data_IF_521988003002
#
_entry.id   IF_521988003002
#
_cell.length_a   1.000
_cell.length_b   1.000
_cell.length_c   1.000
_cell.angle_alpha   90.00
_cell.angle_beta   90.00
_cell.angle_gamma   90.00
#
_symmetry.space_group_name_H-M   'P 1'
#
loop_
_entity.id
_entity.type
_entity.pdbx_description
1 polymer ?
#
# COMPACT_ATOMS: atom_id res chain seq x y z
N UNK A 1 -10.53 -13.06 -6.97
CA UNK A 1 -10.07 -11.77 -6.63
C UNK A 1 -9.95 -10.67 -7.78
N UNK A 2 -10.52 -9.53 -6.95
CA UNK A 2 -10.81 -8.55 -8.44
C UNK A 2 -8.96 -7.56 -8.34
N UNK A 3 -8.89 -7.10 -9.32
CA UNK A 3 -7.91 -6.36 -9.52
C UNK A 3 -7.68 -5.34 -8.71
N UNK A 4 -6.71 -4.76 -7.77
CA UNK A 4 -6.86 -3.76 -6.64
C UNK A 4 -7.14 -2.29 -7.63
N UNK A 5 -6.59 -2.14 -8.46
CA UNK A 5 -6.64 -1.17 -9.51
C UNK A 5 -8.14 -0.79 -10.10
N UNK A 6 -8.69 -1.89 -10.32
CA UNK A 6 -10.49 -2.00 -10.81
C UNK A 6 -10.65 -1.39 -9.38
N UNK A 7 -10.53 -2.13 -8.05
CA UNK A 7 -11.34 -1.66 -6.65
C UNK A 7 -11.06 0.11 -6.75
N UNK A 8 -10.09 0.10 -6.75
CA UNK A 8 -9.39 1.57 -6.11
C UNK A 8 -9.88 2.32 -7.76
N UNK A 9 -10.04 2.35 -9.05
CA UNK A 9 -10.60 2.89 -9.68
C UNK A 9 -12.28 2.90 -9.69
N UNK A 10 -12.64 2.25 -8.66
CA UNK A 10 -14.38 2.30 -8.73
C UNK A 10 -14.80 2.65 -7.81
N UNK A 11 -13.69 2.42 -6.68
CA UNK A 11 -14.00 3.50 -5.38
C UNK A 11 -14.06 4.92 -5.87
N UNK A 12 -13.01 5.22 -6.13
CA UNK A 12 -12.81 6.77 -6.54
C UNK A 12 -14.18 7.30 -7.26
N UNK A 13 -14.56 6.74 -8.56
CA UNK A 13 -15.43 6.84 -8.70
C UNK A 13 -16.94 7.41 -7.87
N UNK A 14 -16.61 6.04 -7.21
CA UNK A 14 -18.28 6.29 -6.39
C UNK A 14 -17.86 7.10 -5.11
N UNK A 15 -16.61 7.68 -4.80
CA UNK A 15 -16.31 8.79 -3.68
C UNK A 15 -16.95 10.26 -4.11
N UNK A 16 -16.26 10.37 -5.38
CA UNK A 16 -16.43 11.53 -6.57
C UNK A 16 -17.78 12.23 -6.90
N UNK A 17 -19.08 10.61 -7.00
CA UNK A 17 -20.25 10.74 -7.29
C UNK A 17 -20.77 10.87 -5.98
N UNK A 18 -20.20 10.88 -4.89
CA UNK A 18 -21.03 11.03 -3.26
C UNK A 18 -21.43 12.01 -2.81
N UNK A 19 -20.30 13.31 -2.99
CA UNK A 19 -19.47 14.46 -2.87
C UNK A 19 -20.63 15.35 -3.41
N UNK A 20 -21.31 15.13 -4.47
CA UNK A 20 -22.44 15.92 -4.84
C UNK A 20 -23.93 15.45 -5.17
N UNK A 21 -23.52 14.38 -4.37
CA UNK A 21 -25.35 14.19 -3.60
C UNK A 21 -26.14 15.19 -3.09
N UNK A 22 -25.84 16.39 -2.44
CA UNK A 22 -26.46 17.34 -2.07
C UNK A 22 -26.32 18.17 -2.70
N UNK A 23 -25.49 18.85 -3.83
CA UNK A 23 -26.10 19.73 -4.53
C UNK A 23 -25.87 19.29 -6.20
N UNK A 24 -26.52 19.56 -6.56
CA UNK A 24 -26.84 19.50 -8.22
C UNK A 24 -27.59 18.13 -9.26
N UNK A 25 -28.52 17.92 -8.20
CA UNK A 25 -29.08 16.53 -9.60
C UNK A 25 -29.08 16.10 -10.84
N UNK A 26 -28.50 14.94 -11.13
CA UNK A 26 -28.31 14.82 -12.71
C UNK A 26 -28.36 15.73 -13.66
N UNK A 27 -27.50 16.95 -13.56
CA UNK A 27 -27.26 17.86 -14.62
C UNK A 27 -25.81 17.68 -14.95
N UNK A 28 -24.86 17.91 -13.76
CA UNK A 28 -23.52 18.30 -13.63
C UNK A 28 -22.70 17.28 -14.12
N UNK A 29 -23.26 16.28 -14.09
CA UNK A 29 -22.47 14.33 -14.63
C UNK A 29 -22.95 14.63 -16.34
N UNK A 30 -23.38 15.21 -16.80
CA UNK A 30 -23.47 15.23 -18.33
C UNK A 30 -22.42 16.33 -19.15
N UNK A 31 -21.71 16.92 -18.03
CA UNK A 31 -20.91 17.38 -18.85
C UNK A 31 -19.40 16.92 -19.10
N UNK A 32 -18.50 17.07 -20.37
CA UNK A 32 -17.33 16.40 -20.52
C UNK A 32 -16.12 16.75 -19.52
N UNK A 33 -16.30 17.83 -18.95
CA UNK A 33 -15.87 18.44 -17.47
C UNK A 33 -16.04 17.09 -16.51
N UNK A 34 -16.86 16.95 -15.99
CA UNK A 34 -16.72 16.03 -15.10
C UNK A 34 -16.87 14.34 -15.37
N UNK A 35 -16.93 14.29 -16.29
CA UNK A 35 -16.38 12.34 -16.84
C UNK A 35 -14.84 12.96 -16.80
N UNK A 36 -14.26 14.30 -17.34
CA UNK A 36 -12.81 13.82 -17.23
C UNK A 36 -12.43 13.92 -16.39
N UNK A 37 -12.67 14.54 -15.22
CA UNK A 37 -12.15 15.06 -14.02
C UNK A 37 -12.64 13.27 -13.03
N UNK A 38 -14.10 12.67 -13.78
CA UNK A 38 -13.71 11.32 -13.21
C UNK A 38 -12.91 10.31 -13.44
N UNK A 39 -12.78 10.13 -14.91
CA UNK A 39 -11.74 9.29 -15.63
C UNK A 39 -10.36 9.88 -14.68
N UNK A 40 -9.63 11.05 -14.37
CA UNK A 40 -8.69 11.43 -13.80
C UNK A 40 -8.55 10.72 -12.36
N UNK A 41 -9.33 10.46 -11.55
CA UNK A 41 -9.71 10.22 -9.87
C UNK A 41 -9.09 8.88 -10.39
N UNK A 42 -9.98 8.03 -11.45
CA UNK A 42 -10.47 6.71 -11.28
C UNK A 42 -8.81 6.60 -11.57
N UNK A 43 -7.90 7.13 -13.15
CA UNK A 43 -6.79 6.70 -13.08
C UNK A 43 -5.61 6.66 -12.10
N UNK A 44 -5.54 7.94 -11.81
CA UNK A 44 -4.92 8.17 -10.65
C UNK A 44 -5.13 7.48 -8.94
N UNK A 45 -6.42 6.57 -8.64
CA UNK A 45 -6.37 5.56 -8.05
C UNK A 45 -5.82 4.26 -8.02
N UNK A 46 -6.36 4.17 -9.42
CA UNK A 46 -5.65 2.64 -10.16
C UNK A 46 -4.24 3.31 -9.81
N UNK A 47 -3.42 3.71 -10.44
CA UNK A 47 -2.12 4.06 -10.53
C UNK A 47 -1.62 3.88 -9.42
N UNK A 48 -2.02 3.97 -8.11
CA UNK A 48 -1.51 4.30 -6.60
C UNK A 48 -1.71 2.50 -6.26
N UNK A 49 -2.80 2.03 -7.08
CA UNK A 49 -3.07 0.55 -6.29
C UNK A 49 -2.02 -0.38 -7.51
N UNK A 50 -1.74 0.39 -7.94
CA UNK A 50 -0.53 -0.47 -9.24
C UNK A 50 0.52 -1.55 -8.48
N UNK A 51 0.66 -2.70 -9.04
CA UNK A 51 1.83 -3.43 -8.66
C UNK A 51 3.39 -2.84 -9.44
N UNK A 52 4.25 -2.77 -8.92
CA UNK A 52 5.70 -2.23 -9.76
C UNK A 52 6.82 -3.36 -9.09
N UNK A 53 7.95 -3.35 -9.95
CA UNK A 53 8.79 -3.97 -9.38
C UNK A 53 9.29 -3.45 -8.67
N UNK A 54 10.24 -4.40 -7.62
CA UNK A 54 10.82 -4.05 -6.12
C UNK A 54 12.21 -3.45 -6.33
N UNK A 55 12.23 -3.26 -7.20
CA UNK A 55 13.86 -2.51 -7.61
C UNK A 55 13.50 -0.72 -7.54
N UNK A 56 11.95 -0.74 -7.75
CA UNK A 56 11.40 0.91 -7.51
C UNK A 56 10.90 0.93 -6.31
N UNK A 57 10.48 -0.12 -5.39
CA UNK A 57 10.34 0.65 -4.14
C UNK A 57 11.16 1.43 -3.42
N UNK A 58 10.40 2.14 -2.17
CA UNK A 58 10.86 2.88 -1.21
C UNK A 58 11.94 2.23 -0.79
N UNK A 59 12.76 3.20 0.12
CA UNK A 59 13.82 2.17 0.73
C UNK A 59 14.37 3.27 1.80
N UNK A 60 13.45 4.57 2.53
CA UNK A 60 13.14 5.41 3.52
C UNK A 60 12.30 5.01 4.39
N UNK A 61 11.86 3.79 5.06
CA UNK A 61 11.42 2.89 6.26
C UNK A 61 9.53 2.77 5.51
N UNK A 62 9.49 3.68 4.66
CA UNK A 62 7.60 3.91 4.08
C UNK A 62 7.21 2.24 4.14
N UNK A 63 5.99 2.55 4.59
CA UNK A 63 5.48 1.32 4.69
C UNK A 63 4.44 0.71 3.59
N UNK A 64 4.53 -0.44 2.57
CA UNK A 64 4.31 -1.40 1.72
C UNK A 64 3.93 -2.07 1.57
N UNK A 65 2.85 -2.45 0.84
CA UNK A 65 2.82 -4.25 0.30
C UNK A 65 3.69 -4.86 -0.50
N UNK A 66 3.58 -6.29 -0.46
CA UNK A 66 4.51 -6.98 -0.99
C UNK A 66 4.26 -8.36 -1.42
N UNK A 67 4.96 -8.20 -3.39
CA UNK A 67 4.18 -9.47 -3.23
C UNK A 67 5.56 -10.36 -3.22
N UNK A 68 5.25 -12.06 -2.60
CA UNK A 68 6.66 -12.57 -2.25
C UNK A 68 6.52 -14.10 -2.79
N UNK A 69 7.16 -14.67 -3.48
CA UNK A 69 7.35 -15.94 -3.61
C UNK A 69 8.07 -16.74 -3.05
N UNK A 70 7.01 -17.89 -2.22
CA UNK A 70 8.00 -19.01 -1.61
C UNK A 70 9.12 -19.84 -2.12
N UNK A 71 9.41 -20.33 -1.47
CA UNK A 71 10.36 -21.48 -1.96
C UNK A 71 10.04 -22.81 -2.46
N UNK A 72 8.48 -22.67 -2.37
CA UNK A 72 7.43 -23.97 -3.12
C UNK A 72 6.91 -23.11 -4.29
N UNK A 73 7.45 -21.84 -4.99
CA UNK A 73 6.82 -21.19 -6.06
C UNK A 73 5.70 -20.75 -5.67
N UNK A 74 4.92 -21.15 -4.69
CA UNK A 74 3.68 -20.18 -4.29
C UNK A 74 3.83 -18.51 -3.87
N UNK A 75 3.25 -17.65 -4.35
CA UNK A 75 2.93 -16.34 -4.58
C UNK A 75 2.15 -15.82 -3.39
N UNK A 76 2.71 -15.10 -2.11
CA UNK A 76 1.33 -14.49 -1.54
C UNK A 76 1.89 -12.68 -1.75
N UNK A 77 0.62 -12.16 -1.27
CA UNK A 77 0.74 -10.57 -0.53
C UNK A 77 0.86 -10.70 0.84
N UNK A 78 2.03 -9.82 1.34
CA UNK A 78 2.56 -9.52 2.14
C UNK A 78 2.02 -8.17 3.35
N UNK A 79 1.18 -7.87 3.84
CA UNK A 79 0.52 -6.26 3.76
C UNK A 79 1.56 -5.78 4.73
N UNK A 80 1.99 -4.26 5.04
CA UNK A 80 2.07 -3.04 6.15
C UNK A 80 4.02 -4.00 6.08
N UNK A 81 4.99 -4.19 5.43
CA UNK A 81 5.72 -4.39 5.20
C UNK A 81 6.86 -3.24 5.03
N UNK A 82 7.87 -2.79 5.33
CA UNK A 82 9.22 -2.07 5.63
C UNK A 82 10.26 -2.41 5.32
N UNK A 83 11.27 -1.70 4.34
CA UNK A 83 12.91 -1.93 4.60
C UNK A 83 13.56 -0.79 5.20
N UNK A 84 14.01 -1.90 6.63
CA UNK A 84 14.90 -1.24 7.65
C UNK A 84 15.97 -2.34 8.53
N UNK A 85 16.51 -1.87 9.80
CA UNK A 85 16.83 -2.63 10.64
C UNK A 85 15.69 -3.69 11.52
N UNK A 86 16.20 -5.11 11.55
CA UNK A 86 15.41 -5.92 12.16
C UNK A 86 15.38 -4.88 13.53
N UNK A 87 14.03 -5.04 14.03
CA UNK A 87 13.31 -4.68 15.49
C UNK A 87 13.86 -5.61 16.50
N UNK A 88 15.01 -5.55 16.64
CA UNK A 88 15.06 -6.05 18.31
C UNK A 88 15.93 -5.87 19.83
N UNK A 89 15.15 -6.12 20.59
CA UNK A 89 15.36 -5.74 21.69
C UNK A 89 15.71 -6.89 22.69
N UNK A 90 17.20 -6.67 22.48
CA UNK A 90 18.07 -7.67 23.72
C UNK A 90 18.18 -6.66 24.89
N UNK A 91 18.40 -7.45 26.18
CA UNK A 91 18.58 -6.49 27.39
C UNK A 91 19.42 -5.92 27.70
N UNK A 92 19.25 -5.38 28.16
CA UNK A 92 20.42 -3.75 28.75
C UNK A 92 21.09 -2.88 27.48
N UNK A 93 21.01 -2.09 27.52
CA UNK A 93 21.89 -1.18 26.95
C UNK A 93 23.36 -0.83 26.92
N UNK A 94 23.64 -1.43 25.80
CA UNK A 94 25.37 -1.34 25.48
C UNK A 94 25.70 -3.16 25.82
N UNK A 95 25.00 -4.47 25.81
CA UNK A 95 25.64 -5.09 25.92
C UNK A 95 25.18 -6.04 24.22
N UNK A 96 25.84 -6.73 23.54
CA UNK A 96 25.79 -7.47 22.36
C UNK A 96 25.12 -8.80 22.97
N UNK A 97 23.97 -9.08 22.87
CA UNK A 97 23.64 -10.32 22.80
C UNK A 97 24.15 -11.53 21.00
N UNK A 98 24.57 -12.59 21.92
CA UNK A 98 25.03 -13.21 20.65
C UNK A 98 23.99 -14.05 19.86
N UNK A 99 22.68 -13.58 19.87
CA UNK A 99 21.67 -13.72 18.90
C UNK A 99 20.98 -12.13 18.62
N UNK A 100 21.57 -11.38 18.15
CA UNK A 100 21.27 -9.77 17.86
C UNK A 100 20.91 -10.50 15.74
N UNK A 101 20.16 -10.07 15.73
CA UNK A 101 19.94 -9.80 14.22
C UNK A 101 21.05 -9.81 13.05
N UNK A 102 21.64 -10.52 11.89
CA UNK A 102 22.52 -9.97 11.31
C UNK A 102 22.53 -8.37 11.06
N UNK A 103 23.73 -7.38 10.93
CA UNK A 103 23.60 -6.01 10.99
C UNK A 103 22.68 -6.03 9.10
N UNK A 104 22.41 -4.67 9.22
CA UNK A 104 22.46 -4.24 7.48
C UNK A 104 20.24 -4.21 7.57
N UNK A 105 19.93 -3.67 6.23
CA UNK A 105 18.69 -3.54 6.43
C UNK A 105 17.99 -4.23 5.49
N UNK A 106 17.02 -4.81 5.87
CA UNK A 106 16.33 -6.06 4.90
C UNK A 106 14.64 -5.49 4.67
N UNK A 107 14.17 -6.20 3.94
CA UNK A 107 12.54 -6.34 4.03
C UNK A 107 12.05 -6.54 5.40
N UNK A 108 11.15 -6.04 5.92
CA UNK A 108 10.69 -6.38 7.46
C UNK A 108 8.95 -6.39 7.57
N UNK A 109 8.83 -7.95 7.85
CA UNK A 109 7.03 -7.70 7.91
C UNK A 109 7.06 -6.55 9.65
N UNK A 110 5.82 -5.92 8.87
CA UNK A 110 5.60 -4.87 10.29
C UNK A 110 4.64 -5.07 11.14
N UNK A 111 3.91 -6.25 11.16
CA UNK A 111 3.27 -7.22 12.25
C UNK A 111 3.90 -7.77 13.11
N UNK A 112 5.26 -8.64 12.42
CA UNK A 112 5.58 -9.43 13.57
C UNK A 112 7.39 -8.75 13.24
N UNK A 113 7.44 -8.00 12.89
CA UNK A 113 9.25 -6.81 12.99
C UNK A 113 10.47 -8.01 12.63
N UNK A 114 9.72 -9.44 11.60
CA UNK A 114 11.02 -9.90 11.50
C UNK A 114 11.12 -10.19 9.82
N UNK A 115 12.10 -10.45 9.11
CA UNK A 115 12.75 -10.42 8.17
C UNK A 115 12.03 -11.16 6.88
N UNK A 116 11.41 -10.57 6.34
CA UNK A 116 10.41 -11.56 5.06
C UNK A 116 11.37 -12.40 4.30
N UNK A 117 11.69 -13.71 4.32
CA UNK A 117 12.15 -14.75 3.39
C UNK A 117 11.30 -14.90 2.78
N UNK A 118 11.76 -15.41 1.30
CA UNK A 118 11.41 -15.48 -0.03
C UNK A 118 11.57 -14.40 -1.45
N UNK A 119 11.43 -15.06 -2.56
CA UNK A 119 11.91 -13.92 -3.66
C UNK A 119 10.98 -12.75 -4.00
N UNK A 120 10.87 -11.29 -3.37
CA UNK A 120 10.37 -10.69 -3.63
C UNK A 120 10.07 -10.26 -4.67
N UNK A 121 9.12 -10.14 -5.76
CA UNK A 121 9.01 -9.45 -7.13
C UNK A 121 8.20 -8.70 -7.58
N UNK A 122 7.66 -7.55 -6.56
CA UNK A 122 7.03 -6.76 -6.70
C UNK A 122 6.30 -5.70 -5.29
N UNK A 123 5.75 -4.93 -5.28
CA UNK A 123 5.66 -3.74 -4.07
C UNK A 123 4.49 -3.35 -4.82
N UNK A 124 3.52 -2.49 -4.12
CA UNK A 124 2.43 -1.19 -4.50
C UNK A 124 2.70 -0.39 -2.64
N UNK A 125 1.83 1.21 -3.24
CA UNK A 125 2.19 1.54 -1.64
C UNK A 125 0.48 0.88 -1.09
N UNK A 126 0.62 0.93 0.56
CA UNK A 126 -0.53 0.93 0.94
C UNK A 126 -2.03 1.84 0.98
N UNK A 127 -2.59 1.21 0.58
CA UNK A 127 -4.22 2.34 -0.19
C UNK A 127 -4.47 3.03 1.25
N UNK A 128 -4.30 4.16 0.68
CA UNK A 128 -5.16 5.44 1.58
C UNK A 128 -5.98 5.00 2.93
N UNK A 129 -5.71 5.48 3.99
CA UNK A 129 -6.66 5.60 4.97
C UNK A 129 -8.11 5.96 4.57
N UNK A 130 -9.45 5.65 5.48
CA UNK A 130 -10.79 5.89 4.95
C UNK A 130 -10.50 7.34 5.86
N UNK A 131 -10.88 8.75 4.70
CA UNK A 131 -10.75 9.88 5.37
C UNK A 131 -11.81 9.76 6.54
N UNK A 132 -11.74 10.18 7.51
CA UNK A 132 -12.06 10.08 8.91
C UNK A 132 -13.48 11.19 8.61
N UNK A 133 -14.91 10.48 8.20
CA UNK A 133 -16.25 11.21 8.06
C UNK A 133 -16.22 12.25 9.92
N UNK A 134 -15.34 13.36 9.80
CA UNK A 134 -15.67 13.93 11.09
C UNK A 134 -16.92 13.91 11.54
N UNK A 135 -17.07 13.59 12.40
CA UNK A 135 -19.01 13.19 12.54
C UNK A 135 -19.20 14.68 13.92
N UNK A 136 -19.20 15.35 12.67
CA UNK A 136 -19.86 17.12 12.96
C UNK A 136 -21.17 17.05 13.41
#
# INVERSE_FOLDING_TARGET
MTDPRIEAAAKAICAEFMKDSKAVGAARLWTQDAFLDLARASLSAADAAAWRPIETAPRDGAHIDLWVINSDGEGHRLTDAYFGEIPHTCGEYGKYCDSCPPEGNFWIDGIFGQQIFGRIIGWQPLPAPPKDEVLG
#
